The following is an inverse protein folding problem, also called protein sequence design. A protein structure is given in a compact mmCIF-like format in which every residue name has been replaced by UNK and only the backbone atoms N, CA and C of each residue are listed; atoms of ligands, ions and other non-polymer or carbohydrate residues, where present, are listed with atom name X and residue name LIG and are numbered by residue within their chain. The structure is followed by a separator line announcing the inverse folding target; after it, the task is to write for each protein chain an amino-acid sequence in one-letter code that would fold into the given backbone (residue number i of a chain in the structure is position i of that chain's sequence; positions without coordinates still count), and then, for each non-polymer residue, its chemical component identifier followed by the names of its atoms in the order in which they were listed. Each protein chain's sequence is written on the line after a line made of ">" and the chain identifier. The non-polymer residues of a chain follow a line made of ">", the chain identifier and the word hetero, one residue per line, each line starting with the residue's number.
data_IF_093827342062
#
_entry.id   IF_093827342062
#
_cell.length_a   1.000
_cell.length_b   1.000
_cell.length_c   1.000
_cell.angle_alpha   90.00
_cell.angle_beta   90.00
_cell.angle_gamma   90.00
#
_symmetry.space_group_name_H-M   'P 1'
#
loop_
_entity.id
_entity.type
_entity.pdbx_description
1 polymer ?
#
# COMPACT_ATOMS: atom_id res chain seq x y z
N UNK A 1 2.14 -13.17 14.77
CA UNK A 1 1.08 -12.19 15.58
C UNK A 1 0.62 -11.47 14.31
N UNK A 2 -0.56 -11.08 14.49
CA UNK A 2 -0.99 -10.48 12.87
C UNK A 2 -0.99 -9.09 13.26
N UNK A 3 -0.40 -8.32 12.39
CA UNK A 3 -0.30 -7.06 12.29
C UNK A 3 -0.94 -5.75 11.41
N UNK A 4 -1.07 -4.62 12.17
CA UNK A 4 -1.77 -3.84 11.25
C UNK A 4 -1.24 -2.28 11.36
N UNK A 5 -0.65 -2.26 9.69
CA UNK A 5 -0.24 -0.99 9.94
C UNK A 5 -0.36 0.34 9.52
N UNK A 6 -0.80 1.33 9.59
CA UNK A 6 -1.38 2.31 8.63
C UNK A 6 -0.69 3.55 8.32
N UNK A 7 -0.07 4.17 7.43
CA UNK A 7 0.20 5.32 6.90
C UNK A 7 -0.56 6.27 6.37
N UNK A 8 0.20 7.76 5.69
CA UNK A 8 -0.40 8.35 4.98
C UNK A 8 0.62 9.15 3.84
N UNK A 9 0.57 8.76 3.00
CA UNK A 9 1.49 9.95 1.99
C UNK A 9 1.17 10.77 1.10
N UNK A 10 1.72 11.46 0.52
CA UNK A 10 1.63 12.82 -0.63
C UNK A 10 1.84 11.95 -1.84
N UNK A 11 0.75 12.12 -2.72
CA UNK A 11 0.77 12.17 -4.28
C UNK A 11 1.93 12.90 -4.80
N UNK A 12 3.10 12.67 -5.81
CA UNK A 12 4.04 13.77 -6.29
C UNK A 12 3.03 14.29 -6.84
N UNK A 13 3.41 15.80 -7.48
CA UNK A 13 2.66 16.85 -8.52
C UNK A 13 2.99 16.38 -9.86
N UNK A 14 3.60 15.76 -10.15
CA UNK A 14 3.39 15.39 -11.29
C UNK A 14 3.11 13.96 -12.02
N UNK A 15 2.68 13.29 -10.93
CA UNK A 15 2.31 11.80 -11.08
C UNK A 15 0.71 11.74 -11.90
N UNK A 16 0.51 11.07 -13.01
CA UNK A 16 -0.90 10.97 -13.72
C UNK A 16 -1.64 10.06 -12.56
N UNK A 17 -3.21 10.71 -12.18
CA UNK A 17 -3.69 9.36 -11.74
C UNK A 17 -4.40 8.15 -11.88
N UNK A 18 -3.63 7.62 -13.74
CA UNK A 18 -4.01 6.79 -14.61
C UNK A 18 -2.70 5.28 -13.77
N UNK A 19 -1.44 6.20 -13.23
CA UNK A 19 -0.44 5.21 -12.15
C UNK A 19 -1.11 4.60 -11.16
N UNK A 20 -2.14 5.18 -10.37
CA UNK A 20 -2.70 4.48 -9.39
C UNK A 20 -3.39 3.35 -9.16
N UNK A 21 -4.12 3.23 -10.89
CA UNK A 21 -4.43 1.46 -11.21
C UNK A 21 -3.63 0.02 -11.12
N UNK A 22 -2.17 0.86 -12.37
CA UNK A 22 -0.93 -0.09 -12.11
C UNK A 22 -0.61 -0.68 -10.88
N UNK A 23 -0.54 0.73 -9.90
CA UNK A 23 -0.19 0.64 -8.50
C UNK A 23 -0.90 -0.14 -7.74
N UNK A 24 -1.94 -0.36 -7.78
CA UNK A 24 -3.12 -1.04 -6.69
C UNK A 24 -3.10 -2.68 -7.33
N UNK A 25 -2.47 -2.85 -8.65
CA UNK A 25 -2.36 -3.99 -9.28
C UNK A 25 -1.17 -4.71 -8.96
N UNK A 26 0.19 -4.00 -9.05
CA UNK A 26 1.33 -4.90 -8.06
C UNK A 26 1.10 -4.84 -7.02
N UNK A 27 0.44 -3.88 -6.22
CA UNK A 27 0.51 -3.88 -4.27
C UNK A 27 -0.48 -4.98 -4.68
N UNK A 28 -2.06 -5.20 -4.84
CA UNK A 28 -2.50 -6.73 -5.16
C UNK A 28 -1.69 -7.97 -4.89
N UNK A 29 -1.26 -8.10 -6.13
CA UNK A 29 -0.20 -9.41 -6.20
C UNK A 29 0.92 -9.72 -5.36
N UNK A 30 1.77 -8.40 -5.01
CA UNK A 30 2.93 -8.96 -3.87
C UNK A 30 1.77 -9.04 -2.68
N UNK A 31 0.56 -8.25 -2.60
CA UNK A 31 -0.11 -8.52 -1.02
C UNK A 31 -0.36 -9.87 -0.69
N UNK A 32 -1.36 -10.68 -1.98
CA UNK A 32 -1.78 -11.61 -1.81
C UNK A 32 -0.44 -12.90 -1.81
N UNK A 33 0.69 -13.06 -2.27
CA UNK A 33 1.85 -13.60 -2.33
C UNK A 33 2.38 -13.66 -0.56
N UNK A 34 2.19 -12.67 -0.17
CA UNK A 34 2.69 -12.66 1.45
C UNK A 34 1.54 -12.94 2.36
N UNK A 35 0.82 -13.41 2.06
CA UNK A 35 -0.89 -13.44 3.15
C UNK A 35 -0.74 -12.14 3.70
N UNK A 36 -0.77 -10.82 3.15
CA UNK A 36 -1.20 -9.30 3.79
C UNK A 36 -2.13 -8.92 2.75
N UNK A 37 -3.07 -7.91 3.22
CA UNK A 37 -4.46 -7.62 2.84
C UNK A 37 -4.53 -5.94 3.39
N UNK A 38 -5.39 -5.60 2.93
CA UNK A 38 -5.17 -3.66 3.44
C UNK A 38 -6.26 -3.09 2.38
N UNK A 39 -6.40 -1.72 2.86
CA UNK A 39 -6.94 -0.88 1.93
C UNK A 39 -6.56 0.26 1.34
N UNK A 40 -6.36 1.20 0.12
CA UNK A 40 -5.82 2.42 0.09
C UNK A 40 -6.96 3.37 -0.70
N UNK A 41 -6.88 4.31 -0.25
CA UNK A 41 -7.62 5.45 -0.55
C UNK A 41 -6.91 6.65 -0.84
N UNK A 42 -7.60 7.38 -1.80
CA UNK A 42 -6.78 8.37 -2.67
C UNK A 42 -8.21 9.30 -2.61
N UNK A 43 -7.16 10.88 -2.31
CA UNK A 43 -8.62 12.11 -1.73
C UNK A 43 -8.11 12.78 -3.46
N UNK A 44 -7.09 12.30 -4.22
CA UNK A 44 -6.67 13.51 -5.33
C UNK A 44 -5.76 14.07 -4.69
N UNK A 45 -5.35 14.47 -3.59
CA UNK A 45 -3.07 14.42 -2.68
C UNK A 45 -3.11 13.71 -2.18
N UNK A 46 -3.57 12.60 -1.55
CA UNK A 46 -3.35 12.30 -0.50
C UNK A 46 -3.12 10.17 -0.43
N UNK A 47 -2.66 9.98 -0.37
CA UNK A 47 -2.98 8.21 0.03
C UNK A 47 -2.79 8.43 1.61
N UNK A 48 -3.81 7.84 2.03
CA UNK A 48 -4.03 6.53 3.18
C UNK A 48 -4.26 5.28 2.84
N UNK A 49 -2.73 4.71 3.76
CA UNK A 49 -2.82 3.01 3.57
C UNK A 49 -2.93 2.57 4.59
N UNK A 50 -3.72 1.05 4.26
CA UNK A 50 -3.66 0.23 5.72
C UNK A 50 -3.30 -1.08 5.09
N UNK A 51 -2.65 -1.50 5.84
CA UNK A 51 -1.93 -3.15 5.83
C UNK A 51 -1.68 -4.06 7.05
N UNK A 52 -2.46 -5.40 6.74
CA UNK A 52 -2.67 -6.36 7.46
C UNK A 52 -2.37 -7.37 7.21
N UNK A 53 -1.68 -8.72 8.47
CA UNK A 53 -1.30 -9.73 8.12
C UNK A 53 -0.28 -9.81 9.06
N UNK A 54 0.69 -10.83 8.82
CA UNK A 54 1.89 -11.31 9.46
C UNK A 54 2.77 -10.39 9.48
N UNK A 55 3.22 -10.13 11.01
CA UNK A 55 4.66 -8.55 11.35
C UNK A 55 5.32 -8.64 10.16
N UNK A 56 6.41 -9.81 10.21
CA UNK A 56 7.57 -9.24 9.10
C UNK A 56 6.93 -9.11 7.50
N UNK A 57 5.83 -9.83 7.33
CA UNK A 57 5.35 -9.77 5.80
C UNK A 57 4.90 -8.17 5.51
N UNK A 58 4.13 -7.73 6.77
CA UNK A 58 3.89 -6.31 6.70
C UNK A 58 5.09 -5.13 6.52
N UNK A 59 6.34 -5.53 7.68
CA UNK A 59 7.14 -4.65 7.54
C UNK A 59 7.79 -5.00 6.32
N UNK A 60 7.90 -6.11 5.54
CA UNK A 60 8.96 -6.05 4.48
C UNK A 60 8.13 -5.25 2.97
N UNK A 61 6.68 -5.49 3.48
CA UNK A 61 5.68 -5.02 2.15
C UNK A 61 6.00 -3.40 2.68
N UNK A 62 5.69 -2.60 3.59
CA UNK A 62 6.30 -1.46 3.67
C UNK A 62 7.49 -0.93 3.37
N UNK A 63 8.55 -1.64 3.48
CA UNK A 63 9.79 -1.41 3.71
C UNK A 63 9.95 -1.21 1.53
N UNK A 64 9.23 -1.79 1.14
CA UNK A 64 9.23 -1.98 -0.46
C UNK A 64 8.41 -0.41 -0.64
N UNK A 65 7.78 -0.15 -0.13
CA UNK A 65 6.91 1.50 -0.37
C UNK A 65 7.35 2.87 0.06
N UNK A 66 8.22 2.66 1.06
CA UNK A 66 9.35 3.69 1.28
C UNK A 66 10.50 3.88 0.48
#
# INVERSE_FOLDING_TARGET
>A
MLTTLIYRSHIRDDEPVKKIEEMVSIANRRNMQSDVTGILLFNGSHFFQLLEGPEEQVKMIYRAIC
#
